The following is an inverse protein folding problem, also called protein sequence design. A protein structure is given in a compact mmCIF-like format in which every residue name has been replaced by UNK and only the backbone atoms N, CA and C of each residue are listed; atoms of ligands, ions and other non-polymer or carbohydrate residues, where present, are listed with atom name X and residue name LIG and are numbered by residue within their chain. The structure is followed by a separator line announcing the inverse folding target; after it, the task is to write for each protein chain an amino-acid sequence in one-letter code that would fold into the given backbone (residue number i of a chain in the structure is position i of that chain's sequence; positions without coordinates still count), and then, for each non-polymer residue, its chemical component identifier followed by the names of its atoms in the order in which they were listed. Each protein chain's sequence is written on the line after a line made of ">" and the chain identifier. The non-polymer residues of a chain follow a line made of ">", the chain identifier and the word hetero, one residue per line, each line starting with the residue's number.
data_IF_810550265425
#
_entry.id   IF_810550265425
#
_cell.length_a   1.000
_cell.length_b   1.000
_cell.length_c   1.000
_cell.angle_alpha   90.00
_cell.angle_beta   90.00
_cell.angle_gamma   90.00
#
_symmetry.space_group_name_H-M   'P 1'
#
loop_
_entity.id
_entity.type
_entity.pdbx_description
1 polymer ?
#
# COMPACT_ATOMS: atom_id res chain seq x y z
N UNK A 1 2.52 -2.48 19.93
CA UNK A 1 1.68 -3.21 19.83
C UNK A 1 0.60 -2.59 18.74
N UNK A 2 0.21 -3.02 17.60
CA UNK A 2 -0.67 -2.18 16.81
C UNK A 2 -2.12 -3.05 17.53
N UNK A 3 -3.23 -2.56 18.48
CA UNK A 3 -4.36 -2.50 18.33
C UNK A 3 -5.09 -3.06 17.59
N UNK A 4 -6.04 -4.05 18.04
CA UNK A 4 -7.20 -4.49 17.12
C UNK A 4 -8.71 -3.69 17.59
N UNK A 5 -9.08 -3.09 16.82
CA UNK A 5 -10.87 -2.34 17.15
C UNK A 5 -11.38 -3.17 16.97
N UNK A 6 -11.59 -4.72 17.60
CA UNK A 6 -12.63 -5.73 17.34
C UNK A 6 -14.32 -5.22 17.79
N UNK A 7 -14.19 -3.93 17.73
CA UNK A 7 -15.99 -3.41 17.56
C UNK A 7 -16.13 -2.72 16.18
N UNK A 8 -15.15 -2.71 15.35
CA UNK A 8 -15.37 -1.71 14.24
C UNK A 8 -14.90 -2.53 12.92
N UNK A 9 -15.64 -4.03 13.10
CA UNK A 9 -15.58 -4.87 12.36
C UNK A 9 -16.95 -4.86 11.17
N UNK A 10 -16.10 -4.36 9.75
CA UNK A 10 -17.32 -4.18 8.27
C UNK A 10 -17.56 -5.21 8.16
N UNK A 11 -16.64 -6.48 8.32
CA UNK A 11 -17.38 -7.60 7.81
C UNK A 11 -16.83 -7.62 5.92
N UNK A 12 -15.91 -7.29 5.64
CA UNK A 12 -15.36 -6.86 4.35
C UNK A 12 -15.03 -8.50 3.50
N UNK A 13 -15.02 -9.29 4.34
CA UNK A 13 -14.98 -10.84 3.78
C UNK A 13 -13.45 -11.61 4.05
N UNK A 14 -13.11 -12.48 3.84
CA UNK A 14 -11.87 -12.94 4.19
C UNK A 14 -11.24 -13.06 3.28
N UNK A 15 -11.23 -12.58 1.97
CA UNK A 15 -9.95 -12.16 1.52
C UNK A 15 -9.09 -10.54 1.87
N UNK A 16 -10.82 -9.69 1.71
CA UNK A 16 -10.02 -8.11 2.64
C UNK A 16 -9.09 -8.76 3.92
N UNK A 17 -9.64 -9.33 5.03
CA UNK A 17 -9.46 -10.20 6.26
C UNK A 17 -7.88 -10.43 6.04
N UNK A 18 -7.50 -11.04 5.46
CA UNK A 18 -6.35 -12.07 4.79
C UNK A 18 -5.23 -10.64 4.45
N UNK A 19 -5.66 -9.95 3.45
CA UNK A 19 -4.80 -8.79 2.66
C UNK A 19 -4.47 -7.53 4.36
N UNK A 20 -5.84 -7.34 5.11
CA UNK A 20 -5.68 -6.81 6.40
C UNK A 20 -4.38 -7.54 7.16
N UNK A 21 -4.50 -8.89 7.69
CA UNK A 21 -3.11 -9.61 8.21
C UNK A 21 -2.34 -9.28 7.69
N UNK A 22 -1.93 -9.66 6.89
CA UNK A 22 -0.97 -9.52 5.83
C UNK A 22 0.09 -8.48 6.23
N UNK A 23 -0.74 -7.12 5.80
CA UNK A 23 -0.54 -5.68 5.59
C UNK A 23 0.17 -5.86 7.21
N UNK A 24 -0.56 -5.59 8.05
CA UNK A 24 -0.35 -5.43 9.73
C UNK A 24 0.85 -5.88 9.95
N UNK A 25 1.11 -7.63 9.99
CA UNK A 25 2.43 -8.05 10.06
C UNK A 25 3.35 -7.40 9.32
N UNK A 26 3.19 -6.78 8.04
CA UNK A 26 4.33 -6.79 7.51
C UNK A 26 4.87 -4.41 8.12
N UNK A 27 3.32 -4.08 8.60
CA UNK A 27 3.88 -3.07 9.04
C UNK A 27 4.53 -2.96 10.54
N UNK A 28 3.62 -4.08 11.20
CA UNK A 28 4.40 -4.24 12.63
C UNK A 28 6.03 -4.50 12.76
N UNK A 29 6.23 -5.06 11.36
CA UNK A 29 7.39 -5.56 11.62
C UNK A 29 8.70 -5.17 10.98
N UNK A 30 8.38 -3.99 9.65
CA UNK A 30 8.71 -3.62 8.85
C UNK A 30 8.93 -1.96 9.14
N UNK A 31 8.09 -1.55 9.57
CA UNK A 31 7.42 0.31 9.24
C UNK A 31 7.65 0.41 10.93
N UNK A 32 6.92 -0.25 11.45
CA UNK A 32 6.51 -0.05 13.42
C UNK A 32 8.15 0.42 14.14
N UNK A 33 9.17 -0.55 14.11
CA UNK A 33 10.33 -0.36 14.93
C UNK A 33 11.26 1.02 14.01
N UNK A 34 10.67 1.70 12.65
CA UNK A 34 11.51 3.09 12.35
C UNK A 34 10.94 3.62 12.45
N UNK A 35 9.27 3.73 13.53
CA UNK A 35 8.51 5.14 13.05
C UNK A 35 8.92 5.99 13.48
N UNK A 36 9.68 6.46 14.85
CA UNK A 36 10.24 7.38 15.60
C UNK A 36 11.60 7.93 14.53
N UNK A 37 12.43 6.86 14.20
CA UNK A 37 13.54 7.58 13.54
C UNK A 37 12.93 8.13 12.24
N UNK A 38 12.22 7.90 11.46
CA UNK A 38 11.33 8.24 10.51
C UNK A 38 11.07 9.70 10.28
N UNK A 39 10.22 9.76 11.81
CA UNK A 39 9.94 11.31 12.18
C UNK A 39 10.88 12.12 12.64
N UNK A 40 11.96 12.11 13.26
CA UNK A 40 13.19 12.52 13.11
C UNK A 40 14.04 13.21 12.14
N UNK A 41 14.06 12.23 11.30
CA UNK A 41 14.84 12.18 10.00
C UNK A 41 14.06 12.86 9.17
N UNK A 42 13.07 12.79 9.44
CA UNK A 42 12.57 13.75 8.15
C UNK A 42 12.66 12.88 6.54
N UNK A 43 12.61 11.90 6.50
CA UNK A 43 13.05 10.70 5.03
C UNK A 43 12.50 9.64 5.27
N UNK A 44 12.13 9.19 4.08
CA UNK A 44 11.21 8.37 3.69
C UNK A 44 12.30 7.11 3.43
N UNK A 45 12.34 5.59 4.38
CA UNK A 45 13.09 4.24 4.09
C UNK A 45 13.12 4.52 2.76
N UNK A 46 13.90 4.16 1.75
CA UNK A 46 13.96 4.08 0.36
C UNK A 46 13.49 2.54 -0.24
N UNK A 47 14.17 1.50 1.13
CA UNK A 47 14.19 0.03 1.13
C UNK A 47 12.64 -0.33 0.80
N UNK A 48 11.40 0.71 1.67
CA UNK A 48 10.21 0.29 1.76
C UNK A 48 9.52 0.31 0.38
N UNK A 49 10.40 0.78 -0.84
CA UNK A 49 9.40 0.78 -2.14
C UNK A 49 9.13 -0.52 -2.98
N UNK A 50 10.29 -1.20 -2.43
CA UNK A 50 11.01 -2.56 -3.16
C UNK A 50 9.97 -3.25 -2.38
N UNK A 51 10.28 -3.80 -1.26
CA UNK A 51 9.22 -4.28 -0.38
C UNK A 51 7.78 -4.75 -0.59
N UNK A 52 7.66 -3.27 -0.36
CA UNK A 52 5.92 -3.04 -0.67
C UNK A 52 6.02 -3.46 -2.13
N UNK A 53 6.34 -3.28 -3.51
CA UNK A 53 6.02 -3.57 -4.53
C UNK A 53 6.43 -5.21 -4.39
N UNK A 54 7.26 -5.74 -3.95
CA UNK A 54 7.31 -7.40 -3.88
C UNK A 54 5.84 -7.87 -3.35
N UNK A 55 5.22 -7.19 -2.48
CA UNK A 55 4.24 -7.76 -1.94
C UNK A 55 2.64 -7.35 -2.84
N UNK A 56 2.87 -6.55 -3.73
CA UNK A 56 1.76 -6.41 -4.36
C UNK A 56 0.99 -4.77 -4.30
N UNK A 57 1.74 -4.16 -2.42
CA UNK A 57 1.09 -3.27 -2.57
C UNK A 57 0.81 -2.18 -3.01
N UNK A 58 1.67 -2.14 -3.96
CA UNK A 58 1.97 -0.82 -4.59
C UNK A 58 0.88 -0.81 -6.34
N UNK A 59 0.16 -1.79 -6.11
CA UNK A 59 -0.67 -2.11 -7.47
C UNK A 59 -1.51 -2.56 -7.10
N UNK A 60 -2.44 -2.40 -6.22
CA UNK A 60 -4.12 -2.83 -5.27
C UNK A 60 -4.57 -3.00 -5.97
N UNK A 61 -4.83 -1.36 -6.67
CA UNK A 61 -6.40 -0.89 -7.77
C UNK A 61 -5.68 -1.49 -9.26
N UNK A 62 -4.93 -1.98 -9.81
CA UNK A 62 -4.19 -1.96 -11.06
C UNK A 62 -4.38 -3.38 -11.57
N UNK A 63 -4.73 -3.67 -12.73
CA UNK A 63 -4.89 -4.80 -13.39
C UNK A 63 -3.51 -5.31 -13.98
N UNK A 64 -3.78 -6.94 -13.85
CA UNK A 64 -2.89 -7.68 -13.78
C UNK A 64 -2.04 -7.20 -14.98
N UNK A 65 -2.51 -7.13 -16.13
CA UNK A 65 -1.91 -6.72 -17.29
C UNK A 65 -1.01 -5.89 -16.96
N UNK A 66 -0.69 -4.89 -16.20
CA UNK A 66 0.15 -4.13 -15.89
C UNK A 66 1.25 -4.23 -14.39
N UNK A 67 0.83 -5.68 -14.09
CA UNK A 67 1.68 -5.88 -12.99
C UNK A 67 0.72 -5.55 -11.80
N UNK A 68 -0.45 -5.39 -11.62
CA UNK A 68 -1.12 -5.42 -10.81
C UNK A 68 -1.80 -6.89 -10.17
N UNK A 69 -2.33 -6.47 -8.59
CA UNK A 69 -3.47 -7.54 -8.29
C UNK A 69 -4.90 -7.15 -8.13
N UNK A 70 -5.39 -6.09 -8.55
CA UNK A 70 -6.83 -5.75 -9.15
C UNK A 70 -7.37 -6.42 -8.00
N UNK A 71 -7.43 -5.90 -6.87
CA UNK A 71 -8.16 -6.57 -5.43
C UNK A 71 -9.07 -5.19 -5.36
N UNK A 72 -9.20 -4.08 -6.25
CA UNK A 72 -10.20 -2.99 -6.00
C UNK A 72 -9.28 -1.83 -5.21
N UNK A 73 -10.37 -1.05 -5.17
CA UNK A 73 -10.09 0.61 -4.13
C UNK A 73 -10.52 0.45 -2.57
N UNK A 74 -11.18 -0.52 -2.25
CA UNK A 74 -11.68 -0.99 -0.54
C UNK A 74 -10.12 -1.86 0.12
N UNK A 75 -9.57 -2.80 -0.98
CA UNK A 75 -8.30 -3.55 -0.41
C UNK A 75 -7.04 -2.16 -0.58
N UNK A 76 -7.20 -1.36 -1.36
CA UNK A 76 -6.03 -0.14 -1.08
C UNK A 76 -6.40 0.50 -0.01
N UNK A 77 -7.33 0.81 0.36
CA UNK A 77 -7.47 1.75 1.66
C UNK A 77 -7.77 1.01 2.48
N UNK A 78 -7.92 -0.37 2.82
CA UNK A 78 -7.44 -1.27 4.16
C UNK A 78 -5.99 -1.47 4.58
N UNK A 79 -5.31 -1.54 3.17
CA UNK A 79 -3.46 -1.68 3.11
C UNK A 79 -3.16 -0.24 3.81
N UNK A 80 -3.73 0.44 3.02
CA UNK A 80 -3.47 2.24 4.16
C UNK A 80 -3.37 2.35 4.86
N UNK A 81 -4.63 1.84 5.61
CA UNK A 81 -4.87 1.62 6.90
C UNK A 81 -3.91 0.89 7.99
N UNK A 82 -3.99 -0.28 7.77
CA UNK A 82 -3.00 -1.06 8.39
C UNK A 82 -1.34 -0.33 8.43
N UNK A 83 -0.71 0.12 7.25
CA UNK A 83 0.75 0.86 7.00
C UNK A 83 0.46 2.55 8.00
N UNK A 84 -0.65 3.08 7.48
CA UNK A 84 -0.70 4.52 8.45
C UNK A 84 -1.16 4.30 9.94
N UNK A 85 -0.86 2.95 10.69
CA UNK A 85 -1.20 2.59 12.16
C UNK A 85 -0.03 2.28 12.45
N UNK A 86 1.09 1.80 11.45
CA UNK A 86 2.35 2.13 12.11
C UNK A 86 3.33 3.10 12.11
N UNK A 87 2.80 3.88 10.52
CA UNK A 87 3.87 5.62 10.61
C UNK A 87 2.80 6.12 9.48
N UNK A 88 2.36 7.24 10.25
CA UNK A 88 1.47 8.15 9.29
C UNK A 88 2.16 8.58 8.59
N UNK A 89 3.45 8.81 8.12
CA UNK A 89 4.45 9.56 7.41
C UNK A 89 4.57 8.88 6.08
N UNK A 90 4.93 7.02 6.36
CA UNK A 90 5.10 6.30 5.58
C UNK A 90 3.27 5.92 4.63
N UNK A 91 2.32 6.23 5.89
CA UNK A 91 1.32 5.59 4.89
C UNK A 91 0.33 7.01 3.90
N UNK A 92 1.33 8.07 4.40
CA UNK A 92 1.00 9.36 3.59
C UNK A 92 1.91 9.21 1.93
N UNK A 93 2.80 8.86 2.33
CA UNK A 93 3.08 8.65 1.02
C UNK A 93 3.03 7.28 0.43
N UNK A 94 2.82 6.58 1.00
CA UNK A 94 2.45 5.08 0.82
C UNK A 94 1.00 6.11 -0.82
N UNK A 95 0.20 6.35 0.20
CA UNK A 95 -1.10 6.92 -0.69
C UNK A 95 -0.89 7.51 -1.84
N UNK A 96 0.08 8.42 -1.38
CA UNK A 96 0.64 9.33 -2.69
C UNK A 96 1.11 8.76 -3.77
N UNK A 97 1.95 7.70 -3.78
CA UNK A 97 2.44 6.66 -4.87
C UNK A 97 1.27 5.74 -5.16
N UNK A 98 0.58 4.81 -4.30
CA UNK A 98 0.10 4.14 -5.17
C UNK A 98 -1.39 4.62 -4.85
N UNK A 99 -1.82 5.70 -4.94
CA UNK A 99 -3.30 6.10 -5.34
C UNK A 99 -3.41 7.56 -5.89
N UNK A 100 -2.77 8.47 -5.68
CA UNK A 100 -2.34 10.17 -6.45
C UNK A 100 -1.40 9.98 -7.68
N UNK A 101 -0.93 8.84 -7.44
CA UNK A 101 0.15 8.66 -8.90
C UNK A 101 -0.70 7.41 -9.44
N UNK A 102 0.10 6.05 -9.25
CA UNK A 102 -0.90 4.82 -9.89
C UNK A 102 -2.08 4.65 -10.06
N UNK A 103 -3.12 4.88 -9.17
CA UNK A 103 -4.44 4.73 -9.68
C UNK A 103 -4.60 5.73 -10.62
N UNK A 104 -4.40 6.85 -10.49
CA UNK A 104 -4.47 7.96 -11.43
C UNK A 104 -4.25 7.85 -13.31
N UNK A 105 -2.79 7.34 -13.13
CA UNK A 105 -2.39 7.06 -14.66
C UNK A 105 -3.10 5.80 -14.80
N UNK A 106 -3.66 4.33 -13.94
CA UNK A 106 -4.59 3.61 -14.56
C UNK A 106 -6.06 3.63 -14.79
N UNK A 107 -6.44 4.91 -14.40
CA UNK A 107 -7.87 4.98 -14.55
C UNK A 107 -7.99 6.15 -16.02
N UNK A 108 -7.01 6.96 -15.83
CA UNK A 108 -6.99 8.24 -16.62
C UNK A 108 -5.96 8.21 -17.82
N UNK A 109 -4.70 7.18 -17.81
CA UNK A 109 -4.04 7.11 -18.38
C UNK A 109 -4.49 6.55 -20.26
N UNK A 110 -3.61 7.08 -21.31
CA UNK A 110 -3.45 6.15 -22.10
C UNK A 110 -3.34 4.85 -22.65
N UNK A 111 -3.57 3.39 -23.21
CA UNK A 111 -3.00 2.45 -23.11
C UNK A 111 -1.48 2.69 -23.76
N UNK A 112 -1.16 3.37 -23.87
CA UNK A 112 0.32 3.53 -23.85
C UNK A 112 0.92 4.30 -22.68
N UNK A 113 0.86 5.27 -22.18
CA UNK A 113 0.96 5.75 -20.68
C UNK A 113 1.53 4.37 -19.81
N UNK A 114 0.14 3.72 -19.78
CA UNK A 114 -0.28 2.64 -18.49
C UNK A 114 1.25 1.56 -18.96
N UNK A 115 1.20 0.91 -20.04
CA UNK A 115 2.11 0.17 -20.69
C UNK A 115 3.75 0.30 -20.09
N UNK A 116 4.09 1.95 -20.46
CA UNK A 116 5.16 2.69 -20.20
C UNK A 116 5.55 2.71 -18.71
N UNK A 117 4.68 3.30 -18.26
CA UNK A 117 4.91 3.83 -16.54
C UNK A 117 4.59 2.57 -15.20
N UNK A 118 3.25 1.99 -15.32
CA UNK A 118 2.56 1.25 -14.59
C UNK A 118 3.41 0.38 -14.21
N UNK A 119 3.90 -0.79 -14.93
CA UNK A 119 4.98 -2.05 -14.40
C UNK A 119 6.32 -1.50 -13.25
N UNK A 120 6.58 -0.59 -13.92
CA UNK A 120 7.94 0.18 -12.53
C UNK A 120 7.22 0.43 -11.46
N UNK A 121 6.01 1.48 -11.57
CA UNK A 121 5.61 1.59 -10.50
C UNK A 121 5.07 1.03 -9.72
N UNK A 122 4.20 -0.21 -10.06
CA UNK A 122 3.95 -1.14 -9.26
C UNK A 122 5.04 -1.83 -8.50
N UNK A 123 6.52 -1.76 -8.65
CA UNK A 123 7.84 -2.85 -8.75
C UNK A 123 8.04 -2.35 -7.51
N UNK A 124 8.04 -1.06 -7.45
CA UNK A 124 8.59 -0.48 -6.17
C UNK A 124 9.97 0.31 -7.11
#
# INVERSE_FOLDING_TARGET
>A
MLSTFSSLNFNHGETIDMLRDTVNAFARDEIAPRAEQIDIDNEFPADLWRKMGDMGLLGITVAEEFGGVDMGYLAHMVAMQEISRASASVGLSYGAHSNLCVNQIHKNGTQAQKEKYLPKLVSG
#
